data_IF_128998597622
#
_entry.id   IF_128998597622
#
_cell.length_a   1.000
_cell.length_b   1.000
_cell.length_c   1.000
_cell.angle_alpha   90.00
_cell.angle_beta   90.00
_cell.angle_gamma   90.00
#
_symmetry.space_group_name_H-M   'P 1'
#
loop_
_entity.id
_entity.type
_entity.pdbx_description
1 polymer ?
#
# COMPACT_ATOMS: atom_id res chain seq x y z
N UNK A 1 43.99 -20.53 -41.98
CA UNK A 1 42.77 -21.00 -41.58
C UNK A 1 42.82 -20.54 -40.07
N UNK A 2 43.52 -20.60 -39.52
CA UNK A 2 43.70 -20.87 -37.55
C UNK A 2 43.35 -19.11 -37.46
N UNK A 3 43.70 -18.24 -38.12
CA UNK A 3 43.53 -17.31 -37.83
C UNK A 3 42.21 -16.22 -37.62
N UNK A 4 41.36 -16.96 -38.64
CA UNK A 4 39.66 -16.44 -38.59
C UNK A 4 38.64 -16.87 -37.59
N UNK A 5 39.15 -18.03 -36.98
CA UNK A 5 38.62 -17.99 -35.48
C UNK A 5 39.02 -17.75 -34.61
N UNK A 6 40.51 -16.97 -34.31
CA UNK A 6 40.53 -15.79 -33.26
C UNK A 6 39.91 -14.82 -33.31
N UNK A 7 39.61 -13.89 -34.43
CA UNK A 7 39.20 -13.02 -34.80
C UNK A 7 37.42 -12.64 -34.23
N UNK A 8 36.99 -14.21 -34.36
CA UNK A 8 35.27 -14.34 -34.09
C UNK A 8 35.04 -14.68 -32.77
N UNK A 9 36.22 -15.26 -32.09
CA UNK A 9 36.48 -15.61 -30.58
C UNK A 9 36.25 -14.15 -29.94
N UNK A 10 37.14 -13.22 -30.04
CA UNK A 10 37.45 -11.89 -30.00
C UNK A 10 36.36 -10.86 -29.65
N UNK A 11 35.73 -11.09 -31.23
CA UNK A 11 34.24 -10.37 -31.47
C UNK A 11 33.57 -10.64 -30.55
N UNK A 12 33.19 -11.98 -30.04
CA UNK A 12 32.16 -12.44 -29.68
C UNK A 12 32.32 -12.27 -27.87
N UNK A 13 33.34 -12.23 -27.48
CA UNK A 13 33.75 -12.02 -26.04
C UNK A 13 33.95 -10.87 -25.83
N UNK A 14 34.15 -9.25 -27.02
CA UNK A 14 33.86 -8.47 -26.72
C UNK A 14 32.13 -7.94 -26.58
N UNK A 15 31.50 -8.70 -27.32
CA UNK A 15 30.08 -8.57 -27.43
C UNK A 15 29.66 -8.86 -26.24
N UNK A 16 29.79 -10.09 -25.27
CA UNK A 16 29.73 -10.26 -24.20
C UNK A 16 29.76 -9.25 -23.16
N UNK A 17 31.75 -8.71 -22.79
CA UNK A 17 31.82 -8.18 -22.35
C UNK A 17 31.27 -6.56 -22.26
N UNK A 18 30.40 -5.92 -23.22
CA UNK A 18 29.71 -5.26 -23.52
C UNK A 18 28.40 -5.28 -23.08
N UNK A 19 28.06 -6.40 -23.48
CA UNK A 19 26.95 -6.24 -22.81
C UNK A 19 26.53 -6.23 -21.49
N UNK A 20 27.74 -6.97 -20.63
CA UNK A 20 27.83 -6.67 -18.86
C UNK A 20 27.84 -5.56 -18.30
N UNK A 21 27.88 -4.12 -19.23
CA UNK A 21 28.19 -3.12 -18.48
C UNK A 21 26.84 -2.12 -18.81
N UNK A 22 25.40 -2.64 -18.98
CA UNK A 22 24.72 -1.59 -18.69
C UNK A 22 23.94 -1.68 -17.31
N UNK A 23 24.70 -0.27 -16.94
CA UNK A 23 24.38 0.01 -15.31
C UNK A 23 23.01 -0.22 -15.35
N UNK A 24 22.85 -1.04 -14.14
CA UNK A 24 21.66 -1.38 -13.83
C UNK A 24 20.81 0.17 -12.93
N UNK A 25 20.25 0.76 -13.43
CA UNK A 25 19.72 1.85 -13.41
C UNK A 25 18.90 1.66 -11.72
N UNK A 26 19.70 1.63 -10.67
CA UNK A 26 19.42 1.76 -9.08
C UNK A 26 17.91 2.58 -9.05
N UNK A 27 16.80 2.30 -9.03
CA UNK A 27 15.69 2.98 -8.87
C UNK A 27 15.83 3.10 -7.70
N UNK A 28 16.19 4.21 -6.98
CA UNK A 28 15.70 4.49 -5.52
C UNK A 28 14.29 5.40 -5.43
N UNK A 29 13.91 4.33 -5.05
CA UNK A 29 12.22 4.10 -4.99
C UNK A 29 11.90 5.20 -3.67
N UNK A 30 11.54 6.21 -3.20
CA UNK A 30 11.56 6.91 -2.38
C UNK A 30 10.60 6.29 -0.78
N UNK A 31 10.56 6.22 0.49
CA UNK A 31 10.50 4.97 1.30
C UNK A 31 8.70 5.66 0.97
N UNK A 32 7.37 4.83 1.26
CA UNK A 32 6.26 4.97 1.33
C UNK A 32 6.04 5.72 2.63
N UNK A 33 5.23 6.86 2.49
CA UNK A 33 4.87 7.29 4.11
C UNK A 33 3.39 7.19 4.11
N UNK A 34 3.43 6.90 5.60
CA UNK A 34 1.59 6.50 6.14
C UNK A 34 1.74 7.34 7.02
N UNK A 35 0.60 8.79 5.93
CA UNK A 35 0.09 9.40 6.94
C UNK A 35 -1.09 10.76 6.79
N UNK A 36 -1.84 9.45 5.60
CA UNK A 36 -3.04 9.82 5.57
C UNK A 36 -4.25 8.64 6.43
N UNK A 37 -5.07 9.37 7.07
CA UNK A 37 -5.87 9.29 8.03
C UNK A 37 -7.23 9.03 7.58
N UNK A 38 -7.80 7.39 7.78
CA UNK A 38 -9.39 7.00 7.66
C UNK A 38 -10.01 7.58 8.76
N UNK A 39 -11.47 6.80 8.98
CA UNK A 39 -12.25 6.87 10.08
C UNK A 39 -12.92 5.69 10.03
N UNK A 40 -13.31 5.31 10.90
CA UNK A 40 -14.30 4.23 11.59
C UNK A 40 -13.50 3.00 12.19
N UNK A 41 -12.61 3.31 12.08
CA UNK A 41 -11.23 1.70 12.24
C UNK A 41 -12.38 1.29 13.63
N UNK A 42 -13.05 1.96 14.27
CA UNK A 42 -13.53 0.99 16.05
C UNK A 42 -14.51 -0.13 15.94
N UNK A 43 -15.35 0.46 14.52
CA UNK A 43 -16.64 -0.64 13.54
C UNK A 43 -15.73 -1.85 13.48
N UNK A 44 -14.61 -1.82 13.34
CA UNK A 44 -13.70 -3.12 12.41
C UNK A 44 -12.74 -3.65 13.11
N UNK A 45 -12.49 -3.21 14.49
CA UNK A 45 -11.49 -4.11 15.11
C UNK A 45 -11.13 -5.21 14.66
N UNK A 46 -12.32 -6.28 14.48
CA UNK A 46 -12.21 -7.77 14.66
C UNK A 46 -11.81 -8.24 13.27
N UNK A 47 -11.89 -7.50 12.06
CA UNK A 47 -11.33 -7.84 10.86
C UNK A 47 -9.67 -7.30 11.02
N UNK A 48 -9.44 -6.22 12.07
CA UNK A 48 -8.24 -5.52 11.74
C UNK A 48 -7.49 -6.74 12.39
N UNK A 49 -7.92 -7.25 13.70
CA UNK A 49 -6.74 -8.29 14.40
C UNK A 49 -7.25 -9.83 13.65
N UNK A 50 -7.93 -10.20 12.80
CA UNK A 50 -7.93 -11.32 11.82
C UNK A 50 -6.45 -11.01 10.67
N UNK A 51 -6.22 -9.74 10.08
CA UNK A 51 -5.40 -9.15 9.42
C UNK A 51 -4.43 -9.42 9.65
N UNK A 52 -3.86 -8.75 11.08
CA UNK A 52 -3.19 -8.27 11.45
C UNK A 52 -2.30 -8.65 12.60
N UNK A 53 -3.06 -9.50 13.13
CA UNK A 53 -3.09 -10.69 14.05
C UNK A 53 -3.55 -10.25 15.53
N UNK A 54 -3.21 -11.00 16.55
CA UNK A 54 -3.75 -10.61 18.43
C UNK A 54 -2.81 -9.47 18.84
N UNK A 55 -3.16 -8.93 19.27
CA UNK A 55 -2.74 -7.80 20.25
C UNK A 55 -1.25 -8.20 20.65
N UNK A 56 -0.34 -7.61 20.94
CA UNK A 56 1.12 -8.17 21.63
C UNK A 56 1.59 -6.74 22.14
N UNK A 57 2.48 -7.24 22.98
CA UNK A 57 3.13 -5.67 23.69
C UNK A 57 3.42 -4.22 23.08
N UNK A 58 4.35 -4.70 21.72
CA UNK A 58 4.78 -3.60 20.86
C UNK A 58 3.31 -3.23 19.81
N UNK A 59 3.21 -1.98 18.99
CA UNK A 59 2.29 -1.42 18.62
C UNK A 59 2.54 -2.36 17.26
N UNK A 60 1.47 -2.82 15.90
CA UNK A 60 1.78 -3.07 15.23
C UNK A 60 2.47 -2.21 14.28
N UNK A 61 3.07 -2.76 12.79
CA UNK A 61 3.83 -2.16 11.78
C UNK A 61 3.29 -2.87 11.09
N UNK A 62 2.28 -3.11 10.17
CA UNK A 62 2.17 -4.19 9.49
C UNK A 62 1.66 -3.31 7.68
N UNK A 63 2.54 -3.43 7.00
CA UNK A 63 2.68 -2.98 5.88
C UNK A 63 1.75 -3.82 4.88
N UNK A 64 0.32 -3.50 4.17
CA UNK A 64 0.02 -4.32 2.87
C UNK A 64 -0.92 -3.16 2.22
N UNK A 65 -1.30 -3.82 0.98
CA UNK A 65 -2.31 -3.18 0.19
C UNK A 65 -3.67 -2.63 0.59
N UNK A 66 -4.18 -1.95 0.51
CA UNK A 66 -5.49 -1.67 0.87
C UNK A 66 -5.98 -1.16 -0.68
N UNK A 67 -7.56 -1.59 -0.90
CA UNK A 67 -8.67 -0.93 -1.81
C UNK A 67 -9.41 -0.35 -1.14
N UNK A 68 -9.30 0.93 -1.80
CA UNK A 68 -10.12 2.14 -1.76
C UNK A 68 -11.15 2.37 -2.90
N UNK A 69 -12.22 2.25 -2.64
CA UNK A 69 -13.90 1.86 -3.14
C UNK A 69 -14.70 2.59 -3.08
N UNK A 70 -15.64 3.03 -4.03
CA UNK A 70 -16.92 3.77 -4.10
C UNK A 70 -17.74 2.96 -3.27
N UNK A 71 -18.62 3.28 -2.68
CA UNK A 71 -19.65 2.59 -2.44
C UNK A 71 -21.07 3.41 -2.37
N UNK A 72 -21.63 3.36 -3.69
CA UNK A 72 -22.59 4.70 -3.95
C UNK A 72 -24.33 3.84 -3.57
N UNK A 73 -24.40 2.73 -2.92
CA UNK A 73 -25.30 2.12 -2.39
C UNK A 73 -25.63 2.00 -0.24
N UNK A 74 -24.42 2.59 -0.40
CA UNK A 74 -24.12 3.05 1.22
C UNK A 74 -25.67 3.88 1.92
N UNK A 75 -26.19 3.17 2.50
CA UNK A 75 -27.26 3.38 3.28
C UNK A 75 -27.14 4.83 4.25
N UNK A 76 -26.03 5.19 4.61
CA UNK A 76 -26.31 6.45 5.01
C UNK A 76 -25.30 7.47 4.51
N UNK A 77 -24.76 7.60 3.60
CA UNK A 77 -23.90 8.30 2.81
C UNK A 77 -23.63 7.30 1.79
N UNK A 78 -24.43 8.36 0.47
CA UNK A 78 -23.88 8.49 -0.94
C UNK A 78 -22.70 8.06 -1.31
N UNK A 79 -21.92 8.91 -0.90
CA UNK A 79 -20.52 9.62 -0.93
C UNK A 79 -19.27 8.48 -0.49
N UNK A 80 -19.81 7.27 -0.16
CA UNK A 80 -19.11 6.71 0.98
C UNK A 80 -18.09 6.02 0.04
N UNK A 81 -17.12 6.15 0.81
CA UNK A 81 -15.62 5.44 0.46
C UNK A 81 -15.07 4.31 0.96
N UNK A 82 -15.02 2.99 1.11
CA UNK A 82 -14.86 2.66 1.67
C UNK A 82 -13.41 1.86 2.07
N UNK A 83 -12.69 1.40 2.78
CA UNK A 83 -11.52 0.94 2.57
C UNK A 83 -11.50 -0.85 3.29
N UNK A 84 -10.55 -1.52 2.18
CA UNK A 84 -10.86 -2.80 2.09
C UNK A 84 -9.33 -3.51 2.35
N UNK A 85 -9.02 -4.18 3.01
CA UNK A 85 -7.86 -5.15 3.00
C UNK A 85 -7.62 -6.41 3.47
N UNK A 86 -7.47 -7.20 2.15
CA UNK A 86 -7.25 -8.83 1.98
C UNK A 86 -9.04 -8.97 2.36
N UNK A 87 -10.21 -8.05 1.20
CA UNK A 87 -11.72 -8.14 1.15
C UNK A 87 -12.07 -7.74 2.39
N UNK A 88 -11.93 -7.47 3.60
CA UNK A 88 -12.29 -6.74 4.77
C UNK A 88 -12.38 -5.82 5.12
N UNK A 89 -13.41 -5.10 5.46
CA UNK A 89 -14.05 -3.35 5.57
C UNK A 89 -13.18 -3.35 6.64
N UNK A 90 -12.11 -2.35 6.60
CA UNK A 90 -11.49 -1.77 8.10
C UNK A 90 -12.16 -0.29 8.37
N UNK A 91 -12.53 0.32 7.57
CA UNK A 91 -12.65 1.85 7.98
C UNK A 91 -13.29 2.45 6.33
N UNK A 92 -13.44 3.81 6.92
CA UNK A 92 -13.90 4.45 5.48
C UNK A 92 -13.00 5.96 5.04
N UNK A 93 -12.74 6.76 4.31
CA UNK A 93 -12.61 7.60 4.08
C UNK A 93 -13.32 8.97 5.43
N UNK A 94 -13.25 9.73 5.46
CA UNK A 94 -13.98 10.72 6.22
C UNK A 94 -15.00 11.41 5.02
N UNK A 95 -15.65 11.68 6.09
CA UNK A 95 -16.95 12.08 5.17
C UNK A 95 -16.70 13.58 4.63
N UNK A 96 -15.88 14.15 4.74
CA UNK A 96 -15.25 15.37 4.04
C UNK A 96 -14.92 15.55 2.94
N UNK A 97 -13.40 14.11 3.19
CA UNK A 97 -12.91 13.54 1.86
C UNK A 97 -13.41 12.91 0.66
N UNK A 98 -14.84 12.10 1.16
CA UNK A 98 -14.82 11.81 0.25
C UNK A 98 -16.37 12.58 -0.27
N UNK A 99 -16.84 13.51 0.54
CA UNK A 99 -17.96 14.68 -0.21
C UNK A 99 -16.65 15.20 -1.36
N UNK A 100 -15.48 15.44 -1.32
CA UNK A 100 -14.71 16.34 -2.18
C UNK A 100 -14.36 15.60 -3.72
N UNK A 101 -14.30 13.92 -3.37
CA UNK A 101 -14.46 13.11 -4.64
C UNK A 101 -15.84 12.46 -4.89
N UNK A 102 -16.99 13.46 -4.81
CA UNK A 102 -18.23 13.53 -5.11
C UNK A 102 -18.77 13.22 -6.74
N UNK A 103 -19.11 12.57 -6.98
CA UNK A 103 -19.50 12.29 -8.60
C UNK A 103 -18.27 11.14 -9.55
N UNK A 104 -17.52 11.23 -8.89
CA UNK A 104 -16.63 10.54 -8.77
C UNK A 104 -16.30 8.53 -8.55
N UNK A 105 -16.22 7.76 -9.51
CA UNK A 105 -16.23 6.16 -9.05
C UNK A 105 -14.63 6.37 -8.74
N UNK A 106 -14.74 5.49 -7.73
CA UNK A 106 -12.93 5.31 -7.01
C UNK A 106 -12.84 4.04 -6.84
N UNK A 107 -11.72 3.53 -7.15
CA UNK A 107 -11.53 2.25 -7.35
C UNK A 107 -9.34 1.64 -7.23
N UNK A 108 -9.00 2.18 -6.35
CA UNK A 108 -7.82 2.15 -6.19
C UNK A 108 -7.24 1.47 -5.53
N UNK A 109 -5.77 0.79 -5.61
CA UNK A 109 -5.42 0.00 -4.67
C UNK A 109 -4.05 0.79 -4.18
N UNK A 110 -3.77 1.34 -2.68
CA UNK A 110 -3.01 1.69 -2.47
C UNK A 110 -2.28 1.20 -1.44
N UNK A 111 -1.02 1.59 -0.59
CA UNK A 111 -0.36 0.90 0.03
C UNK A 111 -0.60 1.74 1.61
N UNK A 112 -1.06 0.90 2.70
CA UNK A 112 -1.64 0.81 3.89
C UNK A 112 -0.90 0.64 4.71
N UNK A 113 -0.92 0.92 6.23
CA UNK A 113 -0.23 0.55 7.18
C UNK A 113 -1.13 0.00 8.39
N UNK A 114 -1.37 -0.80 8.78
CA UNK A 114 -2.14 -1.00 9.94
C UNK A 114 -0.94 -0.50 11.35
N UNK A 115 -1.35 0.16 12.63
CA UNK A 115 -0.56 0.24 14.12
C UNK A 115 -1.57 0.04 14.32
N UNK A 116 -1.30 0.35 15.84
CA UNK A 116 -1.95 0.12 16.80
C UNK A 116 -2.14 -1.12 17.52
N UNK A 117 -2.75 -1.39 18.09
CA UNK A 117 -3.39 -3.12 18.31
C UNK A 117 -2.42 -3.50 19.51
N UNK A 118 -1.99 -2.94 20.64
CA UNK A 118 -1.11 -3.22 21.37
C UNK A 118 -1.73 -3.22 23.06
N UNK A 119 -1.24 -4.53 23.53
CA UNK A 119 -1.89 -4.72 24.93
C UNK A 119 -0.13 -5.11 25.84
N UNK A 120 -0.08 -4.77 27.04
CA UNK A 120 0.54 -4.49 27.75
C UNK A 120 -0.21 -4.13 28.98
N UNK A 121 0.60 -4.62 30.85
CA UNK A 121 0.07 -4.62 31.64
C UNK A 121 -0.28 -3.20 32.14
N UNK A 122 0.01 -2.06 31.52
CA UNK A 122 -0.40 -0.87 31.68
C UNK A 122 -1.36 -0.01 30.68
N UNK A 123 -1.98 -0.57 29.69
CA UNK A 123 -2.35 0.03 28.37
C UNK A 123 -3.16 -0.90 27.48
N UNK A 124 -3.69 -0.64 26.65
CA UNK A 124 -4.60 -1.50 25.39
C UNK A 124 -4.87 -0.34 24.42
N UNK A 125 -4.24 -0.33 22.89
CA UNK A 125 -4.55 0.32 22.06
C UNK A 125 -5.25 -0.25 20.76
N UNK A 126 -6.12 0.18 20.17
CA UNK A 126 -7.02 0.07 18.89
C UNK A 126 -6.08 -0.24 17.91
N UNK A 127 -6.56 -1.04 16.84
CA UNK A 127 -6.39 -1.27 15.47
C UNK A 127 -6.17 0.13 14.67
N UNK A 128 -5.33 1.15 14.32
CA UNK A 128 -5.56 1.75 13.38
C UNK A 128 -4.80 1.49 12.10
N UNK A 129 -5.54 2.42 10.67
CA UNK A 129 -5.28 2.58 9.19
C UNK A 129 -4.58 3.62 9.23
N UNK A 130 -3.39 3.62 8.33
CA UNK A 130 -3.31 5.06 7.35
C UNK A 130 -2.77 5.11 5.90
N UNK A 131 -3.33 5.43 5.25
CA UNK A 131 -2.92 5.11 3.94
C UNK A 131 -1.36 5.76 3.56
N UNK A 132 -0.58 5.27 2.39
CA UNK A 132 0.23 6.12 2.02
C UNK A 132 0.32 6.69 0.46
N UNK A 133 -0.83 7.58 1.09
CA UNK A 133 -1.33 8.62 0.19
C UNK A 133 -0.36 10.21 0.44
N UNK A 134 -0.33 10.89 -0.23
CA UNK A 134 0.29 12.28 0.18
C UNK A 134 -1.31 13.11 -0.40
N UNK A 135 -2.26 12.79 -0.92
CA UNK A 135 -3.25 13.80 -1.40
C UNK A 135 -4.25 12.61 -2.13
N UNK A 136 -5.73 12.92 -2.21
CA UNK A 136 -7.20 12.31 -2.72
C UNK A 136 -6.80 12.67 -4.33
N UNK A 137 -5.75 13.11 -4.89
CA UNK A 137 -5.69 13.18 -6.07
C UNK A 137 -5.24 11.84 -6.39
N UNK A 138 -4.50 10.98 -5.78
CA UNK A 138 -3.67 9.77 -6.08
C UNK A 138 -4.78 8.91 -6.21
N UNK A 139 -6.01 9.32 -5.63
CA UNK A 139 -6.92 8.10 -5.83
C UNK A 139 -8.28 8.23 -6.90
N UNK A 140 -7.98 9.56 -8.10
CA UNK A 140 -8.45 9.89 -9.30
C UNK A 140 -8.10 8.91 -10.41
#
# INVERSE_FOLDING_TARGET
MEMILGAFGLLILWIILTKRHKKQSVIIEKPVEYLFDIVGEQSYQANLRKIAGPKQEKSKYVEVMARVISEPFNAYDKNAIKIEINGLTVGYLSRDDAKLLAGKVINQTVPALINGGWLDDNSEGSYGVKLGIQSLNELI
#
